data_IF_691995306552
#
_entry.id   IF_691995306552
#
_cell.length_a   1.000
_cell.length_b   1.000
_cell.length_c   1.000
_cell.angle_alpha   90.00
_cell.angle_beta   90.00
_cell.angle_gamma   90.00
#
_symmetry.space_group_name_H-M   'P 1'
#
loop_
_entity.id
_entity.type
_entity.pdbx_description
1 polymer ?
#
# COMPACT_ATOMS: atom_id res chain seq x y z
N UNK A 1 16.66 -4.78 29.68
CA UNK A 1 15.55 -5.73 29.23
C UNK A 1 14.37 -4.64 28.70
N UNK A 2 14.13 -4.82 27.25
CA UNK A 2 13.33 -4.19 27.07
C UNK A 2 12.19 -5.07 26.89
N UNK A 3 10.71 -4.29 26.96
CA UNK A 3 9.83 -5.44 26.69
C UNK A 3 9.66 -5.82 25.34
N UNK A 4 9.85 -6.83 24.57
CA UNK A 4 9.52 -7.60 23.58
C UNK A 4 8.41 -7.35 22.59
N UNK A 5 7.58 -6.06 23.03
CA UNK A 5 5.56 -6.04 22.74
C UNK A 5 5.40 -4.81 22.53
N UNK A 6 6.07 -3.91 22.51
CA UNK A 6 5.61 -2.29 22.33
C UNK A 6 6.00 -2.22 20.71
N UNK A 7 4.58 -2.87 20.14
CA UNK A 7 4.24 -2.11 18.68
C UNK A 7 4.16 -0.79 18.38
N UNK A 8 5.49 0.07 18.26
CA UNK A 8 5.40 0.89 17.78
C UNK A 8 5.57 0.96 16.54
N UNK A 9 3.69 1.80 16.07
CA UNK A 9 3.62 1.77 14.77
C UNK A 9 4.58 3.19 14.12
N UNK A 10 5.54 2.80 13.55
CA UNK A 10 6.35 3.76 12.46
C UNK A 10 5.17 4.68 11.89
N UNK A 11 5.32 6.06 11.84
CA UNK A 11 4.50 6.61 10.29
C UNK A 11 5.71 6.71 9.65
N UNK A 12 5.64 5.92 8.43
CA UNK A 12 6.25 5.92 7.66
C UNK A 12 6.08 7.33 6.40
N UNK A 13 6.85 8.50 6.34
CA UNK A 13 6.81 9.63 5.45
C UNK A 13 5.63 9.92 5.35
N UNK A 14 5.47 10.93 6.61
CA UNK A 14 3.85 11.31 7.47
C UNK A 14 3.58 12.36 6.57
N UNK A 15 4.46 13.11 5.57
CA UNK A 15 3.57 13.92 4.24
C UNK A 15 3.49 13.68 3.05
N UNK A 16 3.98 12.24 2.97
CA UNK A 16 3.57 11.75 1.79
C UNK A 16 2.19 11.70 1.26
N UNK A 17 1.68 12.34 0.12
CA UNK A 17 0.59 12.64 -0.44
C UNK A 17 -0.26 11.58 -1.28
N UNK A 18 1.15 11.85 -2.06
CA UNK A 18 0.98 11.00 -3.88
C UNK A 18 2.11 10.22 -4.10
N UNK A 19 1.97 9.25 -4.38
CA UNK A 19 2.55 7.55 -4.94
C UNK A 19 2.21 7.42 -6.24
N UNK A 20 3.79 7.58 -7.22
CA UNK A 20 3.43 7.41 -8.69
C UNK A 20 4.39 6.25 -8.99
N UNK A 21 4.27 5.00 -9.07
CA UNK A 21 5.11 3.82 -9.27
C UNK A 21 4.75 3.56 -11.11
N UNK A 22 6.02 3.85 -11.73
CA UNK A 22 5.99 3.58 -13.34
C UNK A 22 6.85 2.52 -13.93
N UNK A 23 6.83 2.09 -14.60
CA UNK A 23 7.15 0.83 -15.50
C UNK A 23 8.41 0.63 -14.03
N UNK A 24 8.45 -0.30 -13.73
CA UNK A 24 8.83 -0.55 -12.17
C UNK A 24 8.53 -2.42 -12.84
N UNK A 25 9.23 -3.39 -13.70
CA UNK A 25 9.15 -4.24 -13.76
C UNK A 25 9.36 -5.64 -12.90
N UNK A 26 10.32 -4.95 -11.91
CA UNK A 26 10.88 -5.80 -11.38
C UNK A 26 10.72 -5.66 -9.89
N UNK A 27 10.02 -4.64 -9.49
CA UNK A 27 9.37 -4.09 -8.39
C UNK A 27 8.50 -5.08 -7.63
N UNK A 28 9.03 -5.70 -6.93
CA UNK A 28 8.11 -6.78 -5.97
C UNK A 28 7.31 -6.41 -4.71
N UNK A 29 8.09 -5.34 -4.15
CA UNK A 29 7.41 -5.05 -2.68
C UNK A 29 7.48 -3.92 -2.07
N UNK A 30 6.78 -2.81 -1.67
CA UNK A 30 6.65 -1.89 -0.93
C UNK A 30 6.93 -1.85 0.79
N UNK A 31 8.00 -1.40 1.24
CA UNK A 31 8.19 -0.93 2.83
C UNK A 31 7.79 -2.86 3.60
N UNK A 32 9.03 -3.05 3.35
CA UNK A 32 9.15 -4.73 4.26
C UNK A 32 9.08 -4.41 5.94
N UNK A 33 8.20 -5.16 6.48
CA UNK A 33 8.60 -5.20 7.82
C UNK A 33 8.13 -4.03 9.29
N UNK A 34 7.73 -2.94 8.57
CA UNK A 34 7.26 -2.01 9.47
C UNK A 34 5.32 -1.65 9.38
N UNK A 35 4.69 -2.11 10.29
CA UNK A 35 3.56 -1.64 10.53
C UNK A 35 3.68 -0.12 10.50
N UNK A 36 3.51 0.54 9.07
CA UNK A 36 3.20 1.75 8.61
C UNK A 36 2.17 2.35 8.19
N UNK A 37 2.09 3.40 9.13
CA UNK A 37 1.05 4.29 8.77
C UNK A 37 1.12 5.27 8.08
N UNK A 38 0.00 5.86 7.02
CA UNK A 38 0.04 6.81 5.75
C UNK A 38 -0.72 7.58 5.66
N UNK A 39 -0.74 8.48 7.01
CA UNK A 39 -1.39 9.71 7.30
C UNK A 39 -1.91 10.37 6.40
N UNK A 40 -1.20 10.70 5.26
CA UNK A 40 -1.36 11.97 4.51
C UNK A 40 -1.86 11.30 3.27
N UNK A 41 -1.43 9.84 2.56
CA UNK A 41 -1.70 9.39 1.83
C UNK A 41 -2.80 9.30 0.93
N UNK A 42 -3.06 9.92 -0.11
CA UNK A 42 -4.77 10.85 -0.45
C UNK A 42 -4.42 9.39 -2.01
N UNK A 43 -3.32 9.40 -2.73
CA UNK A 43 -3.38 9.01 -4.22
C UNK A 43 -2.01 8.43 -4.33
N UNK A 44 -3.15 7.40 -5.06
CA UNK A 44 -1.88 6.24 -5.62
C UNK A 44 -1.84 5.96 -6.97
N UNK A 45 -1.08 5.62 -7.90
CA UNK A 45 -1.15 5.64 -9.32
C UNK A 45 -0.02 4.24 -9.44
N UNK A 46 -0.72 2.67 -10.19
CA UNK A 46 0.50 2.23 -10.33
C UNK A 46 0.49 1.13 -11.54
N UNK A 47 1.51 1.81 -12.37
CA UNK A 47 1.61 1.57 -14.01
C UNK A 47 2.19 0.73 -14.04
N UNK A 48 2.59 -0.41 -14.90
CA UNK A 48 3.84 -0.98 -15.70
C UNK A 48 4.66 -1.61 -14.52
N UNK A 49 3.79 -2.01 -13.58
CA UNK A 49 4.30 -2.78 -12.40
C UNK A 49 3.88 -4.20 -11.89
N UNK A 50 4.13 -4.87 -12.54
CA UNK A 50 3.53 -6.53 -12.74
C UNK A 50 3.74 -7.17 -11.41
N UNK A 51 5.11 -7.17 -10.90
CA UNK A 51 5.63 -7.98 -9.96
C UNK A 51 5.27 -7.63 -8.71
N UNK A 52 4.80 -6.65 -8.42
CA UNK A 52 4.00 -5.84 -6.91
C UNK A 52 3.10 -6.58 -6.85
N UNK A 53 3.12 -7.47 -5.92
CA UNK A 53 2.23 -7.91 -5.26
C UNK A 53 1.36 -7.81 -3.39
N UNK A 54 1.89 -6.92 -3.36
CA UNK A 54 1.64 -6.58 -1.57
C UNK A 54 1.72 -4.79 -1.61
N UNK A 55 0.40 -4.77 -0.97
CA UNK A 55 0.56 -2.99 -1.50
C UNK A 55 0.80 -2.41 0.60
N UNK A 56 1.55 -1.69 1.48
CA UNK A 56 1.62 -1.63 2.98
C UNK A 56 0.31 -0.76 3.25
N UNK A 57 -0.31 -0.38 2.45
CA UNK A 57 -1.45 1.19 2.93
C UNK A 57 -2.85 0.44 3.47
N UNK A 58 -2.84 -1.50 3.56
CA UNK A 58 -4.26 -1.75 3.90
C UNK A 58 -4.57 -1.47 4.95
N UNK A 59 -6.00 -1.66 5.24
CA UNK A 59 -6.58 -1.87 6.46
C UNK A 59 -6.35 -1.18 7.68
N UNK A 60 -6.66 0.04 7.75
CA UNK A 60 -6.37 0.99 8.80
C UNK A 60 -5.06 1.80 8.45
N UNK A 61 -4.29 1.41 7.86
CA UNK A 61 -3.00 2.10 7.42
C UNK A 61 -2.62 3.37 6.69
N UNK A 62 -3.56 3.63 5.70
CA UNK A 62 -4.11 4.71 5.31
C UNK A 62 -5.38 5.38 4.83
N UNK A 63 -5.58 5.73 6.32
CA UNK A 63 -7.40 6.52 6.28
C UNK A 63 -7.94 7.62 5.29
N UNK A 64 -6.42 8.20 4.84
CA UNK A 64 -7.30 9.09 3.30
C UNK A 64 -6.94 8.69 2.51
N UNK A 65 -6.40 7.15 1.75
CA UNK A 65 -6.19 6.90 1.00
C UNK A 65 -7.66 6.51 -0.10
N UNK A 66 -7.93 7.41 -1.54
CA UNK A 66 -9.28 7.82 -1.63
C UNK A 66 -9.72 6.25 -2.96
N UNK A 67 -8.04 6.03 -3.32
CA UNK A 67 -8.33 4.82 -4.19
C UNK A 67 -7.05 4.66 -4.82
N UNK A 68 -7.05 3.31 -5.86
CA UNK A 68 -5.72 3.05 -6.39
C UNK A 68 -5.50 3.49 -8.03
N UNK A 69 -5.31 4.45 -8.96
CA UNK A 69 -5.33 4.15 -10.28
C UNK A 69 -4.38 3.27 -10.67
N UNK A 70 -5.51 1.86 -11.65
CA UNK A 70 -4.73 1.32 -12.53
C UNK A 70 -5.24 0.97 -14.22
N UNK A 71 -4.48 0.81 -14.95
CA UNK A 71 -4.91 -0.03 -15.74
C UNK A 71 -5.19 -1.23 -16.27
N UNK A 72 -4.61 -2.04 -15.26
CA UNK A 72 -4.27 -3.68 -15.39
C UNK A 72 -5.12 -3.83 -14.44
N UNK A 73 -6.41 -4.56 -14.43
CA UNK A 73 -7.28 -5.46 -14.32
C UNK A 73 -6.68 -6.80 -13.52
N UNK A 74 -5.81 -7.39 -14.15
CA UNK A 74 -5.82 -8.66 -13.96
C UNK A 74 -4.42 -8.26 -13.12
N UNK A 75 -3.57 -7.34 -12.29
CA UNK A 75 -2.53 -6.84 -11.59
C UNK A 75 -3.41 -7.14 -10.48
N UNK A 76 -4.15 -6.00 -10.39
CA UNK A 76 -5.77 -5.62 -9.64
C UNK A 76 -5.96 -7.12 -8.63
N UNK A 77 -6.62 -8.13 -9.44
CA UNK A 77 -7.12 -9.16 -9.16
C UNK A 77 -5.93 -10.09 -8.60
N UNK A 78 -4.77 -10.00 -8.95
CA UNK A 78 -3.76 -10.70 -8.83
C UNK A 78 -2.88 -10.27 -6.70
N UNK A 79 -3.44 -9.41 -6.85
CA UNK A 79 -2.66 -8.59 -5.54
C UNK A 79 -3.17 -9.90 -4.43
N UNK A 80 -1.59 -9.71 -3.14
CA UNK A 80 -2.20 -10.13 -2.32
C UNK A 80 -2.85 -9.25 -1.07
N UNK A 81 -4.09 -9.32 -0.77
CA UNK A 81 -4.93 -8.93 0.20
C UNK A 81 -4.43 -9.33 1.81
N UNK A 82 -4.45 -8.53 2.31
CA UNK A 82 -4.27 -9.30 4.20
C UNK A 82 -5.56 -9.56 4.36
N UNK A 83 -6.56 -9.19 4.10
CA UNK A 83 -7.90 -9.52 4.37
C UNK A 83 -9.14 -9.24 3.04
N UNK A 84 -10.24 -9.73 3.13
CA UNK A 84 -10.71 -9.26 2.39
C UNK A 84 -11.87 -7.78 2.22
N UNK A 85 -11.68 -7.28 3.87
CA UNK A 85 -12.45 -5.93 3.90
C UNK A 85 -11.36 -4.71 3.55
N UNK A 86 -9.77 -5.71 3.25
CA UNK A 86 -9.09 -4.29 2.47
C UNK A 86 -9.18 -4.46 1.13
N UNK A 87 -9.40 -4.96 0.35
CA UNK A 87 -10.13 -4.90 -0.76
C UNK A 87 -11.50 -4.34 -0.87
N UNK A 88 -12.21 -4.78 -0.26
CA UNK A 88 -13.74 -3.85 -0.26
C UNK A 88 -13.28 -1.95 0.05
N UNK A 89 -12.19 -1.59 0.91
CA UNK A 89 -11.90 -0.57 1.32
C UNK A 89 -11.50 0.70 0.33
N UNK A 90 -10.86 -0.05 -0.99
CA UNK A 90 -10.03 0.41 -1.80
C UNK A 90 -11.11 0.67 -3.72
N UNK A 91 -11.01 1.59 -3.95
CA UNK A 91 -11.51 1.29 -5.48
C UNK A 91 -9.86 1.46 -6.10
N UNK A 92 -10.59 0.33 -7.67
CA UNK A 92 -9.36 0.90 -8.71
C UNK A 92 -10.25 1.62 -9.49
N UNK A 93 -9.56 2.52 -9.81
CA UNK A 93 -10.08 3.85 -10.69
C UNK A 93 -9.14 3.56 -12.29
#
# INVERSE_FOLDING_TARGET
MIPEDEKVEYEALPKLSYLYLYDLPEFVNLFEGVRTCWQSLDEVIILNTPKLKKLPFVTNSAPNLKGIQSYNQKWWDALEWDNHAAKLQLLML
#
